data_IF_064938992982
#
_entry.id   IF_064938992982
#
_cell.length_a   1.000
_cell.length_b   1.000
_cell.length_c   1.000
_cell.angle_alpha   90.00
_cell.angle_beta   90.00
_cell.angle_gamma   90.00
#
_symmetry.space_group_name_H-M   'P 1'
#
loop_
_entity.id
_entity.type
_entity.pdbx_description
1 polymer ?
#
# COMPACT_ATOMS: atom_id res chain seq x y z
N UNK A 1 -44.45 11.30 -37.82
CA UNK A 1 -45.22 10.17 -37.57
C UNK A 1 -44.71 8.72 -37.78
N UNK A 2 -44.51 7.59 -36.47
CA UNK A 2 -44.00 6.49 -37.05
C UNK A 2 -44.88 5.21 -37.49
N UNK A 3 -44.63 5.23 -38.53
CA UNK A 3 -45.21 3.70 -39.06
C UNK A 3 -46.41 3.92 -40.04
N UNK A 4 -46.85 4.49 -41.23
CA UNK A 4 -48.33 4.15 -41.95
C UNK A 4 -48.11 2.95 -42.82
N UNK A 5 -49.23 2.27 -43.08
CA UNK A 5 -49.10 1.25 -44.16
C UNK A 5 -49.51 1.92 -45.56
N UNK A 6 -48.91 1.39 -47.00
CA UNK A 6 -49.75 2.26 -48.04
C UNK A 6 -50.96 2.02 -48.40
N UNK A 7 -51.48 2.94 -49.17
CA UNK A 7 -52.81 3.02 -49.37
C UNK A 7 -52.93 1.71 -49.97
N UNK A 8 -54.36 1.22 -49.90
CA UNK A 8 -54.64 -0.27 -50.38
C UNK A 8 -53.91 -1.48 -49.80
N UNK A 9 -53.05 -1.52 -49.29
CA UNK A 9 -52.36 -2.65 -48.68
C UNK A 9 -53.20 -3.41 -48.35
N UNK A 10 -54.12 -3.78 -46.97
CA UNK A 10 -55.29 -4.51 -46.51
C UNK A 10 -56.59 -4.76 -47.89
N UNK A 11 -56.47 -4.24 -49.09
CA UNK A 11 -57.47 -4.49 -50.21
C UNK A 11 -57.13 -5.56 -50.97
N UNK A 12 -56.02 -5.56 -51.36
CA UNK A 12 -55.14 -6.91 -51.88
C UNK A 12 -54.40 -7.90 -51.18
N UNK A 13 -54.23 -7.89 -49.61
CA UNK A 13 -54.23 -8.49 -48.95
C UNK A 13 -54.61 -10.53 -48.96
N UNK A 14 -55.57 -10.25 -48.82
CA UNK A 14 -56.79 -11.64 -49.09
C UNK A 14 -56.54 -12.19 -50.26
N UNK A 15 -56.54 -11.95 -51.61
CA UNK A 15 -56.45 -12.18 -52.93
C UNK A 15 -54.69 -12.80 -53.02
N UNK A 16 -53.55 -11.72 -51.92
CA UNK A 16 -52.27 -11.98 -51.92
C UNK A 16 -52.00 -12.87 -51.59
N UNK A 17 -52.90 -13.55 -50.20
CA UNK A 17 -52.46 -14.48 -49.54
C UNK A 17 -52.95 -15.88 -49.93
N UNK A 18 -54.24 -15.82 -51.12
CA UNK A 18 -54.64 -16.79 -51.71
C UNK A 18 -54.31 -16.98 -52.81
N UNK A 19 -53.56 -16.38 -53.64
CA UNK A 19 -52.15 -16.44 -54.73
C UNK A 19 -51.41 -17.17 -53.68
N UNK A 20 -50.70 -16.75 -52.99
CA UNK A 20 -49.52 -17.38 -51.85
C UNK A 20 -49.56 -18.40 -51.49
N UNK A 21 -51.15 -19.01 -51.39
CA UNK A 21 -51.67 -20.17 -50.71
C UNK A 21 -51.49 -21.38 -51.86
N UNK A 22 -52.27 -20.81 -53.22
CA UNK A 22 -52.34 -21.44 -54.20
C UNK A 22 -51.10 -22.16 -54.58
N UNK A 23 -50.12 -21.68 -54.57
CA UNK A 23 -48.57 -22.24 -55.37
C UNK A 23 -48.17 -22.79 -54.29
N UNK A 24 -48.39 -23.71 -53.04
CA UNK A 24 -48.55 -24.16 -52.06
C UNK A 24 -48.67 -25.78 -51.55
N UNK A 25 -49.15 -26.32 -53.68
CA UNK A 25 -49.62 -26.98 -53.66
C UNK A 25 -48.63 -28.11 -53.90
N UNK A 26 -47.03 -27.83 -53.83
CA UNK A 26 -45.90 -28.32 -53.53
C UNK A 26 -45.70 -29.25 -51.99
N UNK A 27 -45.37 -30.26 -51.93
CA UNK A 27 -44.88 -31.03 -51.19
C UNK A 27 -43.75 -30.13 -50.36
N UNK A 28 -44.08 -30.08 -49.19
CA UNK A 28 -43.01 -29.77 -48.36
C UNK A 28 -41.18 -30.75 -48.39
N UNK A 29 -41.66 -31.80 -49.11
CA UNK A 29 -40.60 -32.26 -49.79
C UNK A 29 -39.82 -31.67 -51.20
N UNK A 30 -40.43 -31.49 -51.75
CA UNK A 30 -40.93 -30.79 -53.15
C UNK A 30 -39.81 -29.17 -53.21
N UNK A 31 -40.41 -28.35 -52.16
CA UNK A 31 -40.22 -27.05 -51.70
C UNK A 31 -38.64 -27.50 -50.67
N UNK A 32 -38.56 -28.25 -50.20
CA UNK A 32 -37.54 -28.37 -49.42
C UNK A 32 -35.70 -28.46 -50.37
N UNK A 33 -36.75 -29.58 -51.85
CA UNK A 33 -35.73 -30.10 -52.67
C UNK A 33 -35.21 -28.82 -53.64
N UNK A 34 -36.34 -27.79 -53.72
CA UNK A 34 -35.98 -26.54 -54.39
C UNK A 34 -35.15 -25.41 -54.02
N UNK A 35 -35.38 -25.73 -52.86
CA UNK A 35 -35.08 -24.56 -51.65
C UNK A 35 -33.19 -25.13 -51.09
N UNK A 36 -33.37 -26.03 -50.82
CA UNK A 36 -32.01 -26.55 -50.99
C UNK A 36 -31.86 -28.62 -51.40
N UNK A 37 -30.98 -28.74 -52.54
CA UNK A 37 -31.32 -29.85 -52.96
C UNK A 37 -30.07 -30.69 -51.82
N UNK A 38 -29.38 -29.89 -51.40
CA UNK A 38 -28.32 -31.14 -50.18
C UNK A 38 -29.67 -31.71 -48.52
N UNK A 39 -30.52 -30.86 -48.92
CA UNK A 39 -31.20 -30.89 -47.72
C UNK A 39 -32.40 -31.80 -47.64
N UNK A 40 -33.03 -31.74 -49.35
CA UNK A 40 -34.07 -32.35 -49.69
C UNK A 40 -33.55 -33.63 -49.70
N UNK A 41 -32.07 -33.93 -50.67
CA UNK A 41 -31.53 -35.44 -50.38
C UNK A 41 -31.03 -36.15 -49.19
N UNK A 42 -31.04 -35.78 -48.28
CA UNK A 42 -30.72 -36.39 -46.92
C UNK A 42 -31.75 -37.32 -46.57
N UNK A 43 -31.42 -38.08 -45.81
CA UNK A 43 -32.82 -39.64 -45.37
C UNK A 43 -33.40 -38.75 -44.25
N UNK A 44 -34.63 -38.47 -44.15
CA UNK A 44 -35.60 -38.25 -43.03
C UNK A 44 -35.35 -38.96 -42.17
N UNK A 45 -34.29 -39.76 -41.28
CA UNK A 45 -33.86 -40.62 -40.35
C UNK A 45 -33.54 -39.87 -39.02
N UNK A 46 -33.99 -39.88 -38.10
CA UNK A 46 -33.19 -39.26 -36.58
C UNK A 46 -31.94 -39.91 -36.23
N UNK A 47 -31.34 -39.65 -35.98
CA UNK A 47 -29.72 -40.03 -35.82
C UNK A 47 -29.66 -40.68 -34.75
N UNK A 48 -30.59 -39.75 -33.47
CA UNK A 48 -30.24 -40.05 -32.10
C UNK A 48 -31.14 -41.02 -31.42
N UNK A 49 -30.52 -42.36 -31.22
CA UNK A 49 -31.48 -43.26 -30.36
C UNK A 49 -30.80 -43.29 -29.07
N UNK A 50 -31.36 -43.66 -27.69
CA UNK A 50 -30.84 -44.64 -26.79
C UNK A 50 -30.47 -45.67 -26.84
N UNK A 51 -29.26 -45.97 -26.50
CA UNK A 51 -29.18 -47.90 -26.42
C UNK A 51 -30.08 -48.03 -25.58
N UNK A 52 -30.79 -49.65 -25.74
CA UNK A 52 -31.92 -50.53 -24.61
C UNK A 52 -31.15 -50.76 -24.02
N UNK A 53 -32.20 -50.26 -22.89
CA UNK A 53 -31.99 -50.54 -21.41
C UNK A 53 -31.44 -49.08 -20.53
N UNK A 54 -31.16 -48.06 -21.53
CA UNK A 54 -30.46 -47.09 -21.09
C UNK A 54 -30.91 -46.56 -19.65
N UNK A 55 -31.95 -46.55 -19.48
CA UNK A 55 -32.48 -45.39 -17.86
C UNK A 55 -32.91 -47.01 -16.75
N UNK A 56 -32.77 -48.04 -17.42
CA UNK A 56 -32.71 -49.16 -16.48
C UNK A 56 -30.74 -49.39 -15.64
N UNK A 57 -30.49 -48.92 -16.92
CA UNK A 57 -29.03 -48.99 -16.26
C UNK A 57 -28.38 -48.03 -15.92
N UNK A 58 -29.09 -46.64 -15.81
CA UNK A 58 -28.84 -45.16 -15.84
C UNK A 58 -28.05 -45.42 -13.70
N UNK A 59 -29.33 -46.10 -13.16
CA UNK A 59 -28.94 -46.05 -11.61
C UNK A 59 -27.92 -47.16 -11.49
N UNK A 60 -27.97 -47.72 -11.88
CA UNK A 60 -26.48 -49.26 -11.80
C UNK A 60 -25.33 -48.59 -11.80
N UNK A 61 -25.21 -48.35 -12.86
CA UNK A 61 -23.82 -46.84 -13.39
C UNK A 61 -23.31 -46.15 -12.80
N UNK A 62 -24.62 -44.66 -12.41
CA UNK A 62 -24.40 -44.28 -10.93
C UNK A 62 -24.17 -44.68 -9.61
N UNK A 63 -24.45 -45.53 -9.19
CA UNK A 63 -24.13 -46.55 -8.11
C UNK A 63 -22.81 -46.87 -8.47
N UNK A 64 -22.61 -47.65 -9.39
CA UNK A 64 -21.10 -47.99 -9.38
C UNK A 64 -19.49 -47.50 -9.59
N UNK A 65 -20.27 -45.63 -10.02
CA UNK A 65 -19.27 -44.84 -9.73
C UNK A 65 -19.29 -44.11 -8.34
N UNK A 66 -20.75 -44.02 -7.07
CA UNK A 66 -20.18 -44.12 -5.85
C UNK A 66 -20.04 -44.93 -5.06
N UNK A 67 -20.11 -46.05 -4.99
CA UNK A 67 -20.00 -47.02 -4.40
C UNK A 67 -18.57 -47.74 -4.39
N UNK A 68 -17.51 -47.54 -5.57
CA UNK A 68 -15.91 -47.85 -5.12
C UNK A 68 -15.58 -46.68 -4.41
N UNK A 69 -14.94 -47.18 -3.70
CA UNK A 69 -14.02 -46.04 -2.42
C UNK A 69 -13.41 -45.21 -3.04
N UNK A 70 -14.17 -43.80 -3.24
CA UNK A 70 -13.22 -42.76 -3.88
C UNK A 70 -12.11 -42.69 -2.95
N UNK A 71 -11.49 -42.82 -3.95
CA UNK A 71 -9.73 -42.81 -2.91
C UNK A 71 -9.61 -41.46 -2.86
N UNK A 72 -9.62 -41.20 -1.34
CA UNK A 72 -9.93 -39.69 -0.91
C UNK A 72 -8.59 -39.15 -1.32
N UNK A 73 -8.78 -38.21 -2.55
CA UNK A 73 -7.63 -37.47 -3.12
C UNK A 73 -7.03 -36.86 -2.11
N UNK A 74 -5.69 -37.26 -1.68
CA UNK A 74 -4.56 -36.28 -0.33
C UNK A 74 -5.30 -34.96 -0.78
N UNK A 75 -6.20 -34.77 0.12
CA UNK A 75 -6.16 -33.14 0.52
C UNK A 75 -4.93 -32.42 0.81
N UNK A 76 -4.12 -31.66 0.35
CA UNK A 76 -3.24 -31.60 0.57
C UNK A 76 -3.36 -29.85 1.31
N UNK A 77 -3.11 -29.10 2.31
CA UNK A 77 -3.32 -27.97 2.34
C UNK A 77 -2.31 -27.47 1.80
N UNK A 78 -2.97 -26.05 1.28
CA UNK A 78 -2.10 -25.11 0.37
C UNK A 78 -1.27 -24.07 1.55
N UNK A 79 -1.52 -23.91 3.15
CA UNK A 79 -1.21 -22.84 3.80
C UNK A 79 0.19 -23.65 4.39
N UNK A 80 1.31 -23.09 3.71
CA UNK A 80 2.76 -22.98 3.92
C UNK A 80 2.83 -21.83 5.30
N UNK A 81 3.10 -22.27 6.28
CA UNK A 81 3.43 -21.15 6.93
C UNK A 81 4.96 -21.18 7.40
N UNK A 82 5.65 -21.44 6.97
CA UNK A 82 7.56 -21.33 6.67
C UNK A 82 7.52 -20.06 6.26
N UNK A 83 7.06 -19.09 5.73
CA UNK A 83 6.86 -17.60 5.06
C UNK A 83 7.26 -16.87 6.24
N UNK A 84 6.64 -17.06 7.06
CA UNK A 84 6.58 -16.02 8.21
C UNK A 84 7.68 -16.26 9.41
N UNK A 85 8.59 -17.46 9.10
CA UNK A 85 10.06 -17.70 9.54
C UNK A 85 11.13 -16.49 9.24
N UNK A 86 10.79 -16.11 7.51
CA UNK A 86 11.80 -15.16 7.14
C UNK A 86 11.56 -13.89 6.98
N UNK A 87 9.85 -14.05 7.49
CA UNK A 87 9.69 -12.22 8.03
C UNK A 87 10.33 -11.96 9.43
N UNK A 88 10.40 -12.89 10.30
CA UNK A 88 10.48 -12.12 11.38
C UNK A 88 12.43 -11.80 10.81
N UNK A 89 13.03 -12.76 10.23
CA UNK A 89 14.49 -12.33 10.28
C UNK A 89 14.90 -11.13 8.82
N UNK A 90 13.93 -10.56 8.43
CA UNK A 90 14.15 -8.82 8.12
C UNK A 90 13.48 -8.08 8.49
N UNK A 91 12.67 -8.50 9.49
CA UNK A 91 12.56 -7.29 10.84
C UNK A 91 13.62 -7.13 11.32
N UNK A 92 14.34 -8.05 12.11
CA UNK A 92 15.81 -8.14 12.51
C UNK A 92 16.86 -7.15 11.83
N UNK A 93 16.87 -8.08 10.72
CA UNK A 93 17.97 -7.26 9.76
C UNK A 93 17.79 -5.70 9.72
N UNK A 94 16.56 -5.39 9.41
CA UNK A 94 16.00 -4.23 9.17
C UNK A 94 16.24 -3.62 10.41
N UNK A 95 16.13 -3.75 11.22
CA UNK A 95 16.05 -3.13 12.69
C UNK A 95 17.70 -3.19 13.21
N UNK A 96 18.76 -3.64 12.51
CA UNK A 96 20.26 -3.78 12.74
C UNK A 96 20.16 -2.71 11.56
N UNK A 97 20.31 -3.11 10.31
CA UNK A 97 20.60 -1.61 9.41
C UNK A 97 20.21 -0.60 9.53
N UNK A 98 18.76 0.56 10.12
CA UNK A 98 18.40 1.30 10.31
C UNK A 98 19.30 1.73 11.92
N UNK A 99 19.33 0.75 13.00
CA UNK A 99 20.35 1.48 14.57
C UNK A 99 21.46 1.77 13.78
N UNK A 100 22.12 1.12 12.84
CA UNK A 100 23.21 0.98 12.79
C UNK A 100 23.16 2.43 11.54
N UNK A 101 22.51 2.84 10.88
CA UNK A 101 22.39 4.20 10.42
C UNK A 101 22.42 5.20 10.85
N UNK A 102 21.44 4.83 11.64
CA UNK A 102 21.07 6.82 12.52
C UNK A 102 21.95 6.44 14.12
N UNK A 103 22.78 5.67 14.38
CA UNK A 103 24.10 5.29 14.75
C UNK A 103 24.94 6.11 14.68
N UNK A 104 25.40 6.44 12.94
CA UNK A 104 26.22 6.73 12.21
C UNK A 104 25.64 8.15 11.50
N UNK A 105 24.87 8.67 11.54
CA UNK A 105 24.13 10.01 11.63
C UNK A 105 24.78 10.63 13.22
N UNK A 106 24.38 9.90 14.09
CA UNK A 106 24.52 10.60 15.27
C UNK A 106 26.27 10.77 15.22
N UNK A 107 27.08 10.19 15.00
CA UNK A 107 28.46 10.28 14.86
C UNK A 107 29.23 11.66 14.40
N UNK A 108 27.94 11.96 13.14
CA UNK A 108 28.53 12.84 12.24
C UNK A 108 28.44 13.93 12.81
N UNK A 109 27.14 14.22 13.84
CA UNK A 109 27.32 15.44 14.47
C UNK A 109 28.25 15.54 16.15
N UNK A 110 28.10 14.29 16.50
CA UNK A 110 29.30 14.43 17.68
C UNK A 110 31.11 14.97 16.59
N UNK A 111 31.04 14.09 16.06
CA UNK A 111 32.69 14.26 15.50
C UNK A 111 32.59 16.52 14.63
N UNK A 112 31.60 16.68 13.89
CA UNK A 112 31.16 18.71 14.20
C UNK A 112 31.33 19.41 15.46
N UNK A 113 30.72 18.80 16.18
CA UNK A 113 30.72 19.17 17.79
C UNK A 113 32.01 19.63 18.13
N UNK A 114 32.61 18.39 18.39
CA UNK A 114 34.24 18.06 18.36
C UNK A 114 34.91 18.72 18.15
N UNK A 115 34.69 18.89 16.77
CA UNK A 115 35.88 19.48 15.94
C UNK A 115 35.45 21.04 16.43
N UNK A 116 34.00 22.13 16.62
CA UNK A 116 33.97 23.16 17.03
C UNK A 116 34.60 23.07 18.53
N UNK A 117 34.50 22.53 19.02
CA UNK A 117 34.62 22.58 20.57
C UNK A 117 36.41 22.91 20.42
N UNK A 118 37.17 21.89 19.47
CA UNK A 118 38.58 22.21 19.65
C UNK A 118 39.11 23.28 18.56
N UNK A 119 38.62 24.13 17.83
CA UNK A 119 38.51 24.89 17.20
C UNK A 119 38.49 26.35 18.07
N UNK A 120 37.21 26.24 18.86
CA UNK A 120 36.83 27.10 19.92
C UNK A 120 38.13 27.26 20.90
N UNK A 121 38.74 26.15 21.69
CA UNK A 121 39.16 26.05 22.16
C UNK A 121 41.00 26.74 21.96
N UNK A 122 41.23 26.83 20.80
CA UNK A 122 42.43 26.94 20.02
C UNK A 122 42.25 28.35 19.56
N UNK A 123 41.49 28.91 18.89
CA UNK A 123 41.14 30.36 19.15
C UNK A 123 41.19 30.87 20.61
N UNK A 124 40.48 30.22 21.57
CA UNK A 124 40.24 31.43 23.06
C UNK A 124 42.13 31.31 23.33
N UNK A 125 42.64 30.17 23.38
CA UNK A 125 44.00 30.04 23.60
C UNK A 125 45.05 31.52 23.17
N UNK A 126 44.75 31.03 21.29
CA UNK A 126 45.61 32.00 20.71
C UNK A 126 44.82 33.98 21.17
N UNK A 127 43.71 34.07 21.15
CA UNK A 127 43.49 35.40 21.58
C UNK A 127 43.37 35.69 23.27
N UNK A 128 43.88 34.94 24.10
CA UNK A 128 44.09 34.70 25.62
C UNK A 128 44.97 35.52 25.69
N UNK A 129 46.36 34.91 25.09
CA UNK A 129 47.37 34.92 25.49
C UNK A 129 47.78 36.66 24.50
N UNK A 130 47.53 37.27 23.73
CA UNK A 130 47.19 38.12 22.81
C UNK A 130 46.88 39.67 23.66
N UNK A 131 45.66 39.29 23.88
CA UNK A 131 44.89 40.11 24.80
C UNK A 131 45.50 39.95 26.36
N UNK A 132 45.82 39.35 27.12
CA UNK A 132 45.86 38.88 28.19
C UNK A 132 47.72 39.87 28.09
N UNK A 133 48.04 39.86 27.21
CA UNK A 133 49.53 40.69 27.02
C UNK A 133 49.58 41.77 27.05
N UNK A 134 48.21 42.41 26.13
CA UNK A 134 47.93 43.86 25.86
C UNK A 134 47.50 44.26 27.51
N UNK A 135 46.31 43.83 27.99
CA UNK A 135 46.23 44.02 29.25
C UNK A 135 47.18 44.13 30.43
N UNK A 136 48.11 43.36 30.35
CA UNK A 136 49.53 43.41 31.44
C UNK A 136 50.09 44.52 30.67
N UNK A 137 50.83 44.88 30.10
CA UNK A 137 51.24 46.07 29.34
C UNK A 137 50.46 47.29 30.23
N UNK A 138 48.91 47.16 29.95
CA UNK A 138 48.79 48.35 29.99
C UNK A 138 48.12 48.60 31.91
N UNK A 139 48.28 47.64 32.60
CA UNK A 139 48.05 47.21 34.16
C UNK A 139 49.76 48.21 34.22
N UNK A 140 50.52 47.69 33.45
CA UNK A 140 52.19 47.69 34.47
C UNK A 140 52.59 49.42 34.43
N UNK A 141 51.83 50.08 33.33
CA UNK A 141 51.62 51.65 33.02
C UNK A 141 50.74 52.14 34.31
N UNK A 142 49.67 51.67 34.37
CA UNK A 142 48.70 52.20 35.17
C UNK A 142 48.62 51.97 36.80
N UNK A 143 49.03 53.04 37.75
CA UNK A 143 48.85 52.76 39.03
C UNK A 143 47.61 52.26 39.50
N UNK A 144 48.15 51.63 40.30
CA UNK A 144 47.22 51.19 42.00
C UNK A 144 46.08 51.67 42.25
N UNK A 145 44.72 50.54 42.03
CA UNK A 145 43.90 50.40 43.40
C UNK A 145 42.72 49.93 43.23
N UNK A 146 42.57 48.55 44.11
CA UNK A 146 41.58 48.43 45.13
C UNK A 146 40.29 47.86 43.81
N UNK A 147 39.72 46.30 44.04
CA UNK A 147 38.25 46.31 45.17
C UNK A 147 37.62 45.34 44.74
N UNK A 148 37.27 44.24 44.56
CA UNK A 148 35.60 43.26 44.24
C UNK A 148 35.30 42.71 43.78
N UNK A 149 35.78 41.65 42.85
CA UNK A 149 35.43 40.74 42.17
C UNK A 149 34.77 39.45 42.90
N UNK A 150 33.22 39.91 43.29
CA UNK A 150 32.36 39.26 43.57
C UNK A 150 32.53 37.60 42.53
N UNK A 151 32.64 36.32 43.08
CA UNK A 151 32.98 35.29 42.71
C UNK A 151 31.62 34.55 42.08
N UNK A 152 31.90 34.09 40.82
CA UNK A 152 30.10 33.63 40.17
C UNK A 152 29.85 31.91 40.83
N UNK A 153 30.88 31.58 41.83
CA UNK A 153 30.99 30.12 42.42
C UNK A 153 30.25 30.22 43.01
N UNK A 154 29.62 31.48 43.93
CA UNK A 154 29.12 31.25 45.08
C UNK A 154 27.57 30.86 45.13
N UNK A 155 27.12 30.45 44.04
CA UNK A 155 25.29 29.56 43.69
C UNK A 155 25.65 28.72 44.12
N UNK A 156 25.55 28.44 45.44
CA UNK A 156 25.32 27.16 46.24
C UNK A 156 24.14 26.24 45.98
N UNK A 157 23.98 25.10 45.68
CA UNK A 157 22.95 24.00 45.33
C UNK A 157 22.01 24.25 46.22
N UNK A 158 22.07 24.74 48.22
CA UNK A 158 21.01 24.39 49.23
C UNK A 158 20.12 25.68 48.91
N UNK A 159 20.75 26.97 47.96
CA UNK A 159 19.80 27.90 47.59
C UNK A 159 18.69 27.51 46.31
N UNK A 160 18.94 26.17 45.88
CA UNK A 160 17.86 25.38 44.90
C UNK A 160 16.95 24.37 45.52
N UNK A 161 17.21 24.04 46.73
CA UNK A 161 16.60 23.02 47.39
C UNK A 161 15.17 23.09 47.77
N UNK A 162 14.91 24.50 48.36
CA UNK A 162 13.51 25.45 48.67
C UNK A 162 12.74 25.40 47.16
N UNK A 163 13.16 25.37 45.85
CA UNK A 163 12.37 25.65 44.83
C UNK A 163 11.86 24.12 44.50
N UNK A 164 10.50 23.66 44.44
CA UNK A 164 10.13 22.64 43.67
C UNK A 164 10.52 22.79 42.24
N UNK A 165 11.02 21.76 41.85
CA UNK A 165 11.23 21.21 40.58
C UNK A 165 10.06 21.76 39.52
N UNK A 166 8.79 21.65 40.16
CA UNK A 166 7.20 22.02 39.20
C UNK A 166 7.38 23.93 39.00
N UNK A 167 8.15 24.20 40.15
CA UNK A 167 8.02 25.66 39.74
C UNK A 167 9.32 26.02 38.57
N UNK A 168 10.10 24.88 38.22
CA UNK A 168 11.04 25.37 37.61
C UNK A 168 10.93 25.10 35.82
N UNK A 169 9.93 24.07 36.20
CA UNK A 169 9.20 23.84 34.94
C UNK A 169 8.21 24.67 34.60
N UNK A 170 7.71 25.24 35.52
CA UNK A 170 6.95 26.09 35.37
C UNK A 170 7.56 27.62 34.29
N UNK A 171 8.44 27.79 35.30
CA UNK A 171 9.12 28.69 35.11
C UNK A 171 9.87 28.55 33.96
N UNK A 172 10.39 27.66 33.31
CA UNK A 172 10.64 27.61 31.66
C UNK A 172 9.63 27.62 31.07
N UNK A 173 8.45 26.84 31.08
CA UNK A 173 7.72 26.97 29.97
C UNK A 173 7.36 28.74 29.41
N UNK A 174 6.76 29.15 30.88
CA UNK A 174 6.74 30.89 30.97
C UNK A 174 8.02 31.84 30.37
N UNK A 175 9.21 30.80 30.44
CA UNK A 175 10.15 31.58 29.74
C UNK A 175 11.04 31.18 28.83
N UNK A 176 10.68 30.13 28.28
CA UNK A 176 10.87 29.29 27.11
C UNK A 176 10.03 29.51 25.43
N UNK A 177 8.82 29.54 26.16
CA UNK A 177 7.84 30.14 24.97
C UNK A 177 8.06 31.81 24.30
N UNK A 178 8.52 32.59 25.01
CA UNK A 178 8.67 33.96 25.11
C UNK A 178 9.45 34.64 24.29
N UNK A 179 10.65 33.76 23.77
CA UNK A 179 11.56 34.86 22.86
C UNK A 179 12.30 33.43 21.40
N UNK A 180 10.69 33.22 20.80
CA UNK A 180 10.74 33.01 19.37
C UNK A 180 9.26 33.69 18.60
N UNK A 181 8.68 34.61 19.12
CA UNK A 181 7.99 35.26 18.62
C UNK A 181 7.44 36.46 19.05
N UNK A 182 8.50 37.40 18.80
CA UNK A 182 8.38 38.63 18.08
C UNK A 182 9.78 39.33 18.07
N UNK A 183 9.66 40.08 16.26
CA UNK A 183 11.13 40.67 15.77
C UNK A 183 12.55 39.49 15.06
#
# INVERSE_FOLDING_TARGET
MPYTVPAGYFETLEESLLFAVKDDQQSAGEELSEISPLLGGLNKSNPYSLPEGYFENLSSDINRHTTEPVKMAKVVSITHRRWFRMAAAAVFAGLMVTAGFVYNSIQEKKNSVAYIEKKISKELQKSSDSELAEFAELMDDGQSMASNTVDPNTVTPDLLKDIPASELKDFLDETGDNEIINN
#
